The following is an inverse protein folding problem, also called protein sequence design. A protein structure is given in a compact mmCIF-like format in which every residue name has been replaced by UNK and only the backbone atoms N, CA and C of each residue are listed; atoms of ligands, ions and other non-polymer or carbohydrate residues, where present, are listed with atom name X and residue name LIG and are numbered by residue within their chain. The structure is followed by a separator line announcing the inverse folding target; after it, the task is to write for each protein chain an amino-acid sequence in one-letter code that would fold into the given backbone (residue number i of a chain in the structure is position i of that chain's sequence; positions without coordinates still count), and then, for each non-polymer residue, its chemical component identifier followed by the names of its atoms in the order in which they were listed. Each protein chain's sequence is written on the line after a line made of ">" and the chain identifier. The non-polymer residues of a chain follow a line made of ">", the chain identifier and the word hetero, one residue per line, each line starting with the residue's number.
data_IF_965519115763
#
_entry.id   IF_965519115763
#
_cell.length_a   1.000
_cell.length_b   1.000
_cell.length_c   1.000
_cell.angle_alpha   90.00
_cell.angle_beta   90.00
_cell.angle_gamma   90.00
#
_symmetry.space_group_name_H-M   'P 1'
#
loop_
_entity.id
_entity.type
_entity.pdbx_description
1 polymer ?
#
# COMPACT_ATOMS: atom_id res chain seq x y z
N UNK A 1 -0.99 -11.47 26.72
CA UNK A 1 -1.06 -12.11 25.75
C UNK A 1 -2.35 -12.41 24.79
N UNK A 2 -3.72 -12.94 25.77
CA UNK A 2 -4.60 -12.60 25.03
C UNK A 2 -5.53 -11.22 24.42
N UNK A 3 -5.67 -10.17 25.28
CA UNK A 3 -6.43 -9.40 24.94
C UNK A 3 -5.87 -8.50 23.66
N UNK A 4 -4.68 -8.99 22.96
CA UNK A 4 -4.16 -8.15 21.30
C UNK A 4 -4.69 -9.02 20.21
N UNK A 5 -5.06 -10.59 20.65
CA UNK A 5 -5.02 -11.13 20.08
C UNK A 5 -6.71 -11.63 19.76
N UNK A 6 -7.47 -10.69 20.65
CA UNK A 6 -8.76 -10.64 20.60
C UNK A 6 -9.21 -9.25 19.98
N UNK A 7 -8.38 -8.72 19.90
CA UNK A 7 -8.87 -7.31 19.71
C UNK A 7 -8.32 -7.13 18.15
N UNK A 8 -7.23 -7.39 17.63
CA UNK A 8 -7.10 -8.09 16.41
C UNK A 8 -8.14 -9.50 15.96
N UNK A 9 -9.03 -10.10 16.19
CA UNK A 9 -9.76 -11.13 15.81
C UNK A 9 -11.14 -10.32 15.73
N UNK A 10 -11.36 -9.63 16.49
CA UNK A 10 -12.34 -8.87 16.89
C UNK A 10 -12.56 -7.28 15.73
N UNK A 11 -11.60 -6.62 15.01
CA UNK A 11 -11.33 -6.32 14.03
C UNK A 11 -11.57 -6.67 12.96
N UNK A 12 -10.65 -8.40 12.73
CA UNK A 12 -10.92 -8.48 11.60
C UNK A 12 -12.62 -8.97 11.49
N UNK A 13 -13.06 -9.48 12.35
CA UNK A 13 -15.07 -9.03 12.14
C UNK A 13 -15.74 -8.24 11.89
N UNK A 14 -14.99 -7.28 12.53
CA UNK A 14 -16.18 -5.99 12.25
C UNK A 14 -15.87 -5.37 10.48
N UNK A 15 -14.33 -5.27 10.38
CA UNK A 15 -13.99 -4.94 8.98
C UNK A 15 -14.76 -5.88 7.60
N UNK A 16 -14.27 -7.66 8.14
CA UNK A 16 -15.74 -8.49 7.29
C UNK A 16 -17.04 -8.36 7.89
N UNK A 17 -17.51 -7.85 8.12
CA UNK A 17 -18.83 -6.86 8.20
C UNK A 17 -18.97 -5.87 7.51
N UNK A 18 -18.48 -5.20 7.48
CA UNK A 18 -18.34 -3.59 6.80
C UNK A 18 -17.99 -3.99 5.04
N UNK A 19 -17.04 -5.23 5.05
CA UNK A 19 -16.20 -5.21 3.91
C UNK A 19 -16.94 -5.89 2.82
N UNK A 20 -18.10 -6.96 3.27
CA UNK A 20 -18.90 -7.75 2.35
C UNK A 20 -19.63 -7.19 1.38
N UNK A 21 -20.01 -6.14 2.00
CA UNK A 21 -20.73 -5.09 0.95
C UNK A 21 -19.70 -4.77 -0.29
N UNK A 22 -18.69 -4.21 -0.39
CA UNK A 22 -18.11 -3.36 -1.59
C UNK A 22 -17.38 -4.94 -1.87
N UNK A 23 -16.61 -4.61 -3.05
CA UNK A 23 -15.96 -5.44 -4.24
C UNK A 23 -14.71 -4.97 -4.04
N UNK A 24 -14.03 -4.21 -3.33
CA UNK A 24 -12.86 -3.95 -2.78
C UNK A 24 -12.76 -3.08 -1.32
N UNK A 25 -11.52 -3.56 -0.78
CA UNK A 25 -11.09 -3.32 0.75
C UNK A 25 -9.69 -2.32 0.59
N UNK A 26 -9.81 -1.20 1.11
CA UNK A 26 -8.72 -0.66 1.37
C UNK A 26 -8.15 -1.29 2.95
N UNK A 27 -6.71 -1.10 2.45
CA UNK A 27 -6.01 -1.50 3.72
C UNK A 27 -5.20 -0.02 4.16
N UNK A 28 -5.49 0.26 5.75
CA UNK A 28 -4.82 1.49 5.84
C UNK A 28 -3.26 1.43 6.03
N UNK A 29 -2.63 2.33 5.21
CA UNK A 29 -1.10 2.28 5.42
C UNK A 29 -0.32 3.16 6.82
N UNK A 30 -0.34 2.57 7.87
CA UNK A 30 0.23 2.44 9.20
C UNK A 30 1.43 2.03 9.24
N UNK A 31 2.09 3.25 8.73
CA UNK A 31 3.61 3.66 8.50
C UNK A 31 4.87 4.08 9.57
N UNK A 32 3.77 4.51 10.73
CA UNK A 32 4.49 5.59 11.74
C UNK A 32 4.52 4.25 13.22
N UNK A 33 5.42 4.44 13.55
CA UNK A 33 6.43 3.35 15.10
C UNK A 33 6.75 2.35 14.21
N UNK A 34 6.50 1.89 13.03
CA UNK A 34 7.06 0.74 11.87
C UNK A 34 8.26 0.05 12.13
N UNK A 35 9.27 0.58 12.59
CA UNK A 35 10.36 0.63 12.79
C UNK A 35 10.71 0.04 14.17
N UNK A 36 9.61 -0.06 15.36
CA UNK A 36 9.57 -0.23 16.39
C UNK A 36 9.38 -1.61 16.81
N UNK A 37 9.56 -2.67 17.96
CA UNK A 37 9.32 -3.46 17.93
C UNK A 37 7.97 -3.91 18.19
N UNK A 38 7.56 -2.77 18.60
CA UNK A 38 6.10 -2.86 19.60
C UNK A 38 5.22 -2.38 18.30
N UNK A 39 5.30 -2.34 17.15
CA UNK A 39 4.69 -1.42 15.86
C UNK A 39 3.10 -0.80 16.88
N UNK A 40 3.23 -0.33 17.55
CA UNK A 40 2.17 0.11 18.15
C UNK A 40 0.95 1.01 17.66
N UNK A 41 1.49 1.78 16.54
CA UNK A 41 0.17 2.21 15.99
C UNK A 41 -0.49 0.96 15.07
N UNK A 42 0.05 0.08 14.45
CA UNK A 42 -0.64 -0.84 13.97
C UNK A 42 -1.26 -1.99 15.14
N UNK A 43 -0.80 -2.01 15.94
CA UNK A 43 -1.27 -2.52 16.46
C UNK A 43 -2.71 -2.30 17.44
N UNK A 44 -2.58 -0.80 17.52
CA UNK A 44 -3.69 -0.24 18.30
C UNK A 44 -5.02 -0.02 17.10
N UNK A 45 -4.37 0.12 15.65
CA UNK A 45 -5.35 -0.07 15.00
C UNK A 45 -6.03 -1.62 14.84
N UNK A 46 -5.68 -2.33 15.40
CA UNK A 46 -5.75 -3.87 15.35
C UNK A 46 -4.72 -4.58 14.78
N UNK A 47 -4.22 -4.50 14.06
CA UNK A 47 -2.83 -5.32 13.15
C UNK A 47 -1.84 -5.76 14.03
N UNK A 48 -2.13 -6.99 14.66
CA UNK A 48 -0.94 -7.52 15.13
C UNK A 48 0.19 -7.82 14.49
N UNK A 49 1.24 -6.78 13.81
CA UNK A 49 1.88 -7.56 13.22
C UNK A 49 3.34 -7.58 14.13
N UNK A 50 4.05 -8.11 14.89
CA UNK A 50 5.17 -8.40 15.38
C UNK A 50 6.48 -9.04 14.44
N UNK A 51 7.80 -8.28 15.01
CA UNK A 51 8.59 -8.61 14.05
C UNK A 51 9.11 -10.33 13.83
N UNK A 52 8.51 -11.24 14.13
CA UNK A 52 8.94 -12.31 14.24
C UNK A 52 7.47 -12.85 12.92
N UNK A 53 6.10 -11.98 13.02
CA UNK A 53 5.05 -12.90 12.39
C UNK A 53 4.64 -11.33 11.47
N UNK A 54 4.42 -11.92 10.07
CA UNK A 54 3.35 -10.67 9.03
C UNK A 54 2.08 -10.88 9.87
N UNK A 55 1.31 -10.10 10.38
CA UNK A 55 0.20 -9.54 11.22
C UNK A 55 -1.17 -9.19 9.66
N UNK A 56 -0.35 -9.37 8.57
CA UNK A 56 -1.53 -8.83 7.86
C UNK A 56 -2.12 -9.97 7.02
N UNK A 57 -1.32 -11.27 7.45
CA UNK A 57 -1.34 -12.43 6.39
C UNK A 57 -2.38 -13.05 6.54
N UNK A 58 -3.35 -13.00 8.28
CA UNK A 58 -4.47 -13.83 8.56
C UNK A 58 -5.75 -12.84 8.20
N UNK A 59 -5.63 -11.89 7.79
CA UNK A 59 -6.64 -11.05 6.96
C UNK A 59 -7.02 -10.85 6.01
N UNK A 60 -5.55 -11.16 5.40
CA UNK A 60 -5.44 -11.93 3.62
C UNK A 60 -6.55 -13.10 3.01
N UNK A 61 -6.17 -14.15 4.16
CA UNK A 61 -6.52 -15.21 3.96
C UNK A 61 -8.08 -15.07 4.19
N UNK A 62 -8.68 -14.26 4.79
CA UNK A 62 -9.75 -14.40 4.56
C UNK A 62 -10.41 -13.09 3.79
N UNK A 63 -9.88 -12.22 3.41
CA UNK A 63 -10.35 -11.62 2.19
C UNK A 63 -10.07 -12.40 0.90
N UNK A 64 -9.29 -13.11 0.78
CA UNK A 64 -9.32 -14.20 -0.09
C UNK A 64 -10.57 -14.87 -0.25
N UNK A 65 -11.08 -15.17 1.12
CA UNK A 65 -12.34 -16.39 1.02
C UNK A 65 -13.51 -15.67 0.14
N UNK A 66 -13.56 -14.10 0.38
CA UNK A 66 -14.85 -13.35 0.03
C UNK A 66 -14.47 -12.50 -1.86
N UNK A 67 -13.43 -13.36 -2.14
CA UNK A 67 -12.64 -12.81 -3.81
C UNK A 67 -12.72 -11.17 -3.51
N UNK A 68 -12.19 -10.41 -2.71
CA UNK A 68 -12.57 -9.12 -2.55
C UNK A 68 -10.88 -8.80 -3.40
N UNK A 69 -10.65 -7.76 -4.06
CA UNK A 69 -9.62 -7.16 -4.58
C UNK A 69 -9.03 -6.02 -3.01
N UNK A 70 -7.67 -5.94 -2.92
CA UNK A 70 -7.25 -5.23 -2.27
C UNK A 70 -6.65 -3.77 -3.00
N UNK A 71 -7.04 -3.23 -2.20
CA UNK A 71 -6.78 -1.21 -2.68
C UNK A 71 -5.88 -1.39 -1.70
N UNK A 72 -4.12 -0.81 -2.06
CA UNK A 72 -3.25 -0.42 -1.42
C UNK A 72 -3.35 1.40 -1.46
N UNK A 73 -3.15 1.94 -0.59
CA UNK A 73 -2.49 3.24 -1.19
C UNK A 73 -1.10 3.58 -1.11
N UNK A 74 -0.57 3.83 -2.45
CA UNK A 74 1.04 3.97 -2.60
C UNK A 74 0.53 5.64 -1.94
N UNK A 75 1.65 5.22 -0.50
CA UNK A 75 2.38 6.56 0.13
C UNK A 75 3.68 7.01 -1.21
N UNK A 76 3.86 8.62 -1.57
CA UNK A 76 4.58 8.96 -2.16
C UNK A 76 5.93 8.81 -1.59
N UNK A 77 6.98 9.82 -2.07
CA UNK A 77 8.12 9.97 -1.04
C UNK A 77 7.73 10.84 -0.18
N UNK A 78 7.80 10.20 1.02
CA UNK A 78 7.42 11.66 2.33
C UNK A 78 9.38 11.84 1.70
N UNK A 79 9.57 13.27 1.68
CA UNK A 79 10.79 13.90 1.93
C UNK A 79 10.95 13.97 3.18
N UNK A 80 12.27 12.76 2.88
CA UNK A 80 12.78 12.17 4.38
C UNK A 80 13.66 12.82 4.93
N UNK A 81 13.05 14.26 5.01
CA UNK A 81 13.71 15.48 5.96
C UNK A 81 12.39 15.93 6.92
N UNK A 82 11.44 15.79 6.36
CA UNK A 82 10.32 16.38 6.95
C UNK A 82 9.48 15.41 8.16
N UNK A 83 9.78 14.04 8.09
CA UNK A 83 9.38 13.06 9.12
C UNK A 83 10.55 13.05 10.28
N UNK A 84 10.33 13.81 11.21
CA UNK A 84 10.94 13.34 12.51
C UNK A 84 11.33 12.23 12.81
N UNK A 85 12.71 12.06 13.03
CA UNK A 85 13.11 10.83 13.52
C UNK A 85 12.69 10.00 14.12
N UNK A 86 11.82 10.64 15.55
CA UNK A 86 10.42 10.36 16.04
C UNK A 86 9.63 9.43 16.21
N UNK A 87 9.35 9.85 14.59
CA UNK A 87 8.10 8.70 14.13
C UNK A 87 8.35 7.30 13.50
N UNK A 88 10.08 6.90 13.88
CA UNK A 88 10.04 5.62 13.85
C UNK A 88 9.78 5.18 12.41
N UNK A 89 9.08 5.48 11.05
CA UNK A 89 8.44 5.51 9.91
C UNK A 89 9.18 4.94 9.40
N UNK A 90 8.29 3.66 8.46
CA UNK A 90 8.85 2.88 7.21
C UNK A 90 7.89 2.69 6.45
N UNK A 91 7.36 3.97 5.89
CA UNK A 91 6.85 3.49 4.45
C UNK A 91 6.98 2.69 3.52
N UNK A 92 8.21 2.36 2.59
CA UNK A 92 8.91 1.14 1.96
C UNK A 92 8.90 -0.06 2.53
N UNK A 93 8.90 -0.27 3.91
CA UNK A 93 8.89 -1.81 4.27
C UNK A 93 7.70 -2.48 5.04
N UNK A 94 6.42 -0.84 5.02
CA UNK A 94 5.44 -1.46 5.06
C UNK A 94 4.77 -1.47 3.66
N UNK A 95 5.28 -0.91 2.41
CA UNK A 95 4.37 -1.66 1.47
C UNK A 95 4.64 -2.45 0.73
N UNK A 96 6.14 -2.42 0.77
CA UNK A 96 6.86 -3.91 0.97
C UNK A 96 5.96 -5.30 1.26
N UNK A 97 5.67 -5.40 3.13
CA UNK A 97 5.36 -6.10 3.87
C UNK A 97 3.66 -6.44 3.35
N UNK A 98 2.95 -5.46 3.38
CA UNK A 98 1.52 -5.58 2.56
C UNK A 98 1.16 -5.80 1.40
N UNK A 99 2.07 -5.91 0.26
CA UNK A 99 1.90 -5.91 -1.03
C UNK A 99 2.56 -7.90 -1.49
N UNK A 100 3.60 -8.22 -0.51
CA UNK A 100 3.50 -9.30 -0.36
C UNK A 100 3.02 -10.25 0.11
N UNK A 101 2.68 -9.99 1.23
CA UNK A 101 1.57 -10.70 1.82
C UNK A 101 0.49 -10.93 1.03
N UNK A 102 -0.02 -9.89 0.24
CA UNK A 102 -1.40 -9.88 -0.49
C UNK A 102 -1.22 -10.94 -1.34
N UNK A 103 -0.15 -10.54 -2.86
CA UNK A 103 0.12 -11.52 -3.33
C UNK A 103 -0.04 -13.07 -3.44
N UNK A 104 0.92 -13.11 -2.25
CA UNK A 104 1.59 -14.81 -1.44
C UNK A 104 -0.10 -15.49 -1.14
N UNK A 105 -0.81 -14.70 -0.99
CA UNK A 105 -2.71 -15.43 -0.55
C UNK A 105 -3.01 -15.24 -1.38
N UNK A 106 -2.75 -14.94 -3.15
CA UNK A 106 -3.66 -15.04 -4.08
C UNK A 106 -4.59 -13.97 -4.29
N UNK A 107 -4.08 -12.56 -3.76
CA UNK A 107 -5.41 -11.76 -3.75
C UNK A 107 -5.09 -10.91 -4.85
N UNK A 108 -6.14 -10.30 -5.37
CA UNK A 108 -6.46 -9.60 -6.39
C UNK A 108 -5.60 -8.18 -5.71
N UNK A 109 -4.61 -7.42 -6.24
CA UNK A 109 -4.00 -5.92 -5.83
C UNK A 109 -4.46 -4.90 -6.72
N UNK A 110 -5.32 -3.46 -6.38
CA UNK A 110 -5.10 -2.83 -7.23
C UNK A 110 -4.59 -1.49 -6.12
N UNK A 111 -4.16 -0.65 -7.13
CA UNK A 111 -3.43 0.77 -6.11
C UNK A 111 -4.16 2.03 -6.26
N UNK A 112 -4.05 2.73 -5.32
CA UNK A 112 -4.26 4.14 -5.31
C UNK A 112 -3.18 5.31 -4.95
N UNK A 113 -2.93 6.58 -5.45
CA UNK A 113 -1.88 7.29 -5.22
C UNK A 113 -2.97 7.94 -3.87
N UNK A 114 -1.40 8.25 -2.95
CA UNK A 114 -1.73 9.48 -2.21
C UNK A 114 -1.69 10.38 -2.52
N UNK A 115 -2.44 11.60 -1.39
CA UNK A 115 -2.51 12.88 -1.86
C UNK A 115 -2.02 13.80 -1.86
N UNK A 116 -0.64 13.27 -1.53
CA UNK A 116 0.19 14.43 -1.83
C UNK A 116 1.74 13.68 -2.69
N UNK A 117 0.99 12.79 -3.85
CA UNK A 117 1.73 11.89 -4.66
C UNK A 117 1.95 12.44 -5.73
N UNK A 118 2.23 13.69 -6.22
CA UNK A 118 1.61 14.30 -7.55
C UNK A 118 3.32 14.50 -7.97
N UNK A 119 4.38 14.46 -7.36
CA UNK A 119 5.86 14.61 -8.33
C UNK A 119 6.13 13.28 -8.88
N UNK A 120 7.57 13.44 -9.84
CA UNK A 120 8.07 12.52 -10.75
C UNK A 120 8.33 11.16 -9.98
N UNK A 121 9.13 11.84 -8.38
CA UNK A 121 9.62 10.49 -7.90
C UNK A 121 8.67 9.78 -7.27
N UNK A 122 7.20 10.73 -6.99
CA UNK A 122 6.51 9.56 -6.25
C UNK A 122 5.44 8.64 -7.52
N UNK A 123 5.67 9.31 -8.50
CA UNK A 123 4.85 8.76 -9.59
C UNK A 123 5.78 7.19 -10.02
N UNK A 124 7.34 7.50 -9.86
CA UNK A 124 8.13 6.36 -10.57
C UNK A 124 8.03 4.90 -9.54
N UNK A 125 7.87 5.62 -8.39
CA UNK A 125 7.91 4.84 -6.51
C UNK A 125 6.67 3.78 -7.05
N UNK A 126 5.14 4.46 -7.56
CA UNK A 126 4.15 3.76 -8.12
C UNK A 126 4.15 2.99 -8.83
N UNK A 127 4.94 3.31 -9.99
CA UNK A 127 5.02 2.23 -11.09
C UNK A 127 5.92 1.15 -10.82
N UNK A 128 6.98 1.39 -9.97
CA UNK A 128 7.82 0.17 -9.21
C UNK A 128 7.19 -0.85 -8.64
N UNK A 129 6.36 -0.25 -7.69
CA UNK A 129 5.22 -0.99 -6.58
C UNK A 129 3.80 -1.60 -7.25
N UNK A 130 3.61 -1.18 -8.53
CA UNK A 130 2.56 -1.83 -9.38
C UNK A 130 2.92 -2.83 -10.69
N UNK A 131 4.39 -2.68 -10.82
CA UNK A 131 5.06 -3.85 -12.16
C UNK A 131 6.70 -3.89 -11.93
N UNK A 132 6.73 -4.09 -10.55
CA UNK A 132 8.14 -5.16 -10.37
C UNK A 132 8.94 -5.56 -11.81
N UNK A 133 10.28 -4.64 -11.54
CA UNK A 133 10.86 -4.88 -13.01
C UNK A 133 11.57 -6.35 -12.88
N UNK A 134 11.69 -6.74 -11.13
CA UNK A 134 12.35 -8.56 -11.28
C UNK A 134 11.29 -8.88 -10.99
N UNK A 135 10.46 -9.34 -11.74
CA UNK A 135 8.98 -10.45 -11.09
C UNK A 135 8.90 -11.35 -11.36
N UNK A 136 9.52 -12.49 -10.65
CA UNK A 136 9.33 -13.88 -11.21
C UNK A 136 7.97 -14.45 -11.10
N UNK A 137 7.30 -13.80 -9.81
CA UNK A 137 6.26 -14.22 -9.63
C UNK A 137 5.23 -13.55 -10.74
N UNK A 138 5.40 -12.56 -11.33
CA UNK A 138 3.96 -11.84 -11.77
C UNK A 138 3.16 -10.86 -11.38
N UNK A 139 3.67 -10.42 -9.98
CA UNK A 139 3.35 -9.54 -9.28
C UNK A 139 3.58 -8.11 -9.57
N UNK A 140 1.60 -7.75 -10.22
CA UNK A 140 1.54 -6.56 -10.28
C UNK A 140 -0.01 -6.04 -10.29
N UNK A 141 -0.47 -4.87 -9.84
CA UNK A 141 -1.04 -4.55 -9.62
C UNK A 141 -2.56 -4.40 -10.88
N UNK A 142 -3.71 -4.86 -10.87
CA UNK A 142 -4.95 -5.11 -11.53
C UNK A 142 -5.23 -4.30 -12.33
N UNK A 143 -5.35 -2.83 -11.20
CA UNK A 143 -5.39 -1.47 -11.79
C UNK A 143 -4.98 -0.57 -10.97
N UNK A 144 -5.36 0.73 -11.11
CA UNK A 144 -4.70 1.78 -10.46
C UNK A 144 -5.84 2.72 -10.41
N UNK A 145 -6.06 3.59 -9.17
CA UNK A 145 -7.03 4.51 -9.40
C UNK A 145 -5.88 5.93 -8.83
N UNK A 146 -6.29 6.73 -9.92
CA UNK A 146 -5.85 8.67 -9.63
C UNK A 146 -6.69 9.21 -8.90
N UNK A 147 -6.21 9.44 -7.48
CA UNK A 147 -6.77 10.77 -7.44
C UNK A 147 -6.40 12.19 -7.68
N UNK A 148 -7.00 12.63 -8.03
CA UNK A 148 -7.15 14.03 -8.08
C UNK A 148 -6.56 14.30 -6.99
N UNK A 149 -5.71 15.52 -7.11
CA UNK A 149 -5.54 16.94 -6.14
C UNK A 149 -6.96 17.63 -6.09
N UNK A 150 -7.12 17.56 -4.92
CA UNK A 150 -8.07 18.89 -4.29
C UNK A 150 -7.70 20.29 -5.38
N UNK A 151 -8.96 21.12 -5.50
CA UNK A 151 -8.83 22.28 -6.18
C UNK A 151 -7.76 23.08 -5.67
N UNK A 152 -7.71 22.89 -4.31
CA UNK A 152 -6.82 24.04 -3.33
C UNK A 152 -5.28 23.36 -3.57
N UNK A 153 -4.97 22.38 -4.05
CA UNK A 153 -3.70 21.74 -4.02
C UNK A 153 -2.96 21.81 -5.96
N UNK A 154 -3.75 21.92 -6.73
CA UNK A 154 -4.74 21.79 -8.21
C UNK A 154 -3.09 22.58 -8.73
N UNK A 155 -2.74 24.02 -8.28
CA UNK A 155 -1.44 23.98 -9.30
C UNK A 155 -0.27 22.59 -8.75
N UNK A 156 -0.14 21.62 -8.34
CA UNK A 156 0.95 20.79 -8.68
C UNK A 156 1.23 19.80 -9.50
N UNK A 157 -0.25 19.51 -10.50
CA UNK A 157 0.48 18.64 -11.33
C UNK A 157 0.96 19.18 -12.76
N UNK A 158 1.71 18.21 -12.62
CA UNK A 158 2.72 18.44 -14.14
C UNK A 158 1.77 17.31 -14.91
N UNK A 159 1.47 18.22 -15.88
CA UNK A 159 0.56 16.72 -16.82
C UNK A 159 1.40 16.17 -17.91
N UNK A 160 3.09 16.65 -18.11
CA UNK A 160 4.06 15.36 -18.66
C UNK A 160 4.21 14.39 -17.94
N UNK A 161 4.40 14.81 -16.39
CA UNK A 161 4.77 13.54 -15.64
C UNK A 161 3.67 12.75 -15.86
N UNK A 162 2.61 13.18 -15.25
CA UNK A 162 1.13 12.64 -15.31
C UNK A 162 0.85 11.31 -16.74
N UNK A 163 1.35 12.14 -18.03
CA UNK A 163 1.64 11.21 -19.42
C UNK A 163 2.32 10.56 -19.27
N UNK A 164 3.81 10.60 -18.55
CA UNK A 164 4.99 9.54 -18.35
C UNK A 164 4.50 8.82 -17.26
N UNK A 165 3.45 8.84 -16.15
CA UNK A 165 3.15 7.73 -15.17
C UNK A 165 2.40 6.67 -15.94
N UNK A 166 1.15 7.48 -16.51
CA UNK A 166 0.42 7.02 -17.59
C UNK A 166 1.01 5.66 -18.63
N UNK A 167 2.11 6.28 -19.02
CA UNK A 167 2.85 5.73 -20.39
C UNK A 167 3.68 4.36 -19.84
N UNK A 168 4.05 4.76 -18.49
CA UNK A 168 5.04 3.47 -17.83
C UNK A 168 4.12 2.53 -17.05
N UNK A 169 3.07 3.05 -16.78
CA UNK A 169 1.77 1.81 -16.37
C UNK A 169 1.22 0.99 -17.47
N UNK A 170 1.48 1.50 -18.77
CA UNK A 170 1.10 0.88 -19.50
C UNK A 170 2.45 -0.19 -20.14
N UNK A 171 3.36 0.13 -19.72
CA UNK A 171 4.60 -0.49 -20.32
C UNK A 171 4.97 -0.05 -21.48
N UNK A 172 4.49 1.08 -21.83
CA UNK A 172 5.12 1.63 -23.15
C UNK A 172 6.69 2.56 -23.24
N UNK A 173 6.73 2.43 -21.87
CA UNK A 173 8.56 3.26 -21.96
C UNK A 173 10.02 2.34 -21.24
N UNK A 174 9.46 0.80 -21.18
CA UNK A 174 9.87 0.02 -20.47
C UNK A 174 11.36 -0.19 -21.54
N UNK A 175 11.62 0.21 -22.94
CA UNK A 175 12.55 0.05 -23.86
C UNK A 175 13.74 0.67 -23.71
N UNK A 176 13.69 1.88 -22.85
CA UNK A 176 14.49 3.56 -22.63
C UNK A 176 15.40 3.68 -21.58
N UNK A 177 15.61 2.98 -20.67
CA UNK A 177 16.35 2.99 -19.44
C UNK A 177 17.04 1.54 -19.53
N UNK A 178 18.16 1.83 -20.20
CA UNK A 178 19.27 1.36 -20.02
C UNK A 178 20.05 1.97 -19.39
N UNK A 179 21.43 1.01 -17.99
CA UNK A 179 22.01 1.72 -17.52
C UNK A 179 22.72 2.56 -17.82
#
# INVERSE_FOLDING_TARGET
>A
MNILYWSSSTLINKLLYKFIKDSDVQVPAIHWWYKTASHAAELTAGFYNPTNQNGYSPVFEVLRKHSVTLKFVCLGLQVSGLENDEALADPEGLSWQVLNSAWDRGLIVAGENALLCYEREGYMRIVEMAKPRSDPDRRHFSFFVYQQPTPLVQGTICFSELDYFIKSMHGEIAGDLQP
#
